data_IF_437177557233
#
_entry.id   IF_437177557233
#
_cell.length_a   1.000
_cell.length_b   1.000
_cell.length_c   1.000
_cell.angle_alpha   90.00
_cell.angle_beta   90.00
_cell.angle_gamma   90.00
#
_symmetry.space_group_name_H-M   'P 1'
#
loop_
_entity.id
_entity.type
_entity.pdbx_description
1 polymer ?
#
# COMPACT_ATOMS: atom_id res chain seq x y z
N UNK A 1 -6.71 -35.86 58.52
CA UNK A 1 -7.22 -34.50 58.31
C UNK A 1 -6.41 -34.26 57.05
N UNK A 2 -7.63 -34.99 56.23
CA UNK A 2 -7.13 -34.76 54.46
C UNK A 2 -7.99 -33.34 53.90
N UNK A 3 -7.17 -32.12 53.84
CA UNK A 3 -7.61 -31.33 53.38
C UNK A 3 -7.37 -31.67 51.22
N UNK A 4 -9.07 -31.80 50.92
CA UNK A 4 -9.20 -31.44 49.52
C UNK A 4 -8.54 -30.24 49.18
N UNK A 5 -7.99 -30.26 47.88
CA UNK A 5 -7.81 -29.03 47.41
C UNK A 5 -8.59 -29.51 45.85
N UNK A 6 -9.56 -28.51 45.79
CA UNK A 6 -10.19 -28.17 44.59
C UNK A 6 -9.87 -27.23 43.25
N UNK A 7 -8.92 -28.27 42.56
CA UNK A 7 -8.51 -27.53 41.33
C UNK A 7 -9.35 -26.56 40.54
N UNK A 8 -9.80 -25.86 40.45
CA UNK A 8 -11.05 -24.89 39.49
C UNK A 8 -10.62 -24.72 38.18
N UNK A 9 -10.65 -25.40 37.28
CA UNK A 9 -10.09 -25.09 35.75
C UNK A 9 -11.19 -23.77 35.68
N UNK A 10 -10.79 -23.02 35.59
CA UNK A 10 -11.20 -21.86 35.05
C UNK A 10 -11.22 -21.28 33.21
N UNK A 11 -12.36 -22.69 32.28
CA UNK A 11 -12.46 -22.26 30.79
C UNK A 11 -12.57 -20.90 30.55
N UNK A 12 -11.58 -20.30 29.89
CA UNK A 12 -11.41 -18.88 29.30
C UNK A 12 -11.56 -19.31 28.26
N UNK A 13 -13.20 -18.61 27.69
CA UNK A 13 -13.89 -18.49 26.49
C UNK A 13 -12.77 -17.97 25.43
N UNK A 14 -12.21 -18.66 24.38
CA UNK A 14 -11.83 -17.64 23.18
C UNK A 14 -12.94 -16.90 22.57
N UNK A 15 -12.98 -16.06 23.36
CA UNK A 15 -13.13 -14.64 22.37
C UNK A 15 -12.43 -14.77 21.07
N UNK A 16 -12.84 -15.47 19.83
CA UNK A 16 -12.39 -14.45 18.61
C UNK A 16 -12.68 -12.81 18.54
N UNK A 17 -11.37 -12.15 18.88
CA UNK A 17 -11.63 -10.81 19.30
C UNK A 17 -11.27 -10.43 17.27
N UNK A 18 -12.62 -9.79 16.89
CA UNK A 18 -12.60 -8.72 16.02
C UNK A 18 -10.72 -7.87 16.93
N UNK A 19 -9.91 -7.74 16.19
CA UNK A 19 -8.93 -6.57 16.19
C UNK A 19 -9.67 -5.26 15.58
N UNK A 20 -10.38 -4.62 16.87
CA UNK A 20 -10.57 -3.69 16.33
C UNK A 20 -9.21 -2.71 16.86
N UNK A 21 -8.27 -2.20 15.47
CA UNK A 21 -7.24 -0.95 16.12
C UNK A 21 -8.23 0.09 16.02
N UNK A 22 -8.83 0.65 17.27
CA UNK A 22 -9.48 1.65 17.69
C UNK A 22 -8.27 2.45 18.75
N UNK A 23 -7.12 3.43 17.74
CA UNK A 23 -6.91 5.10 18.38
C UNK A 23 -7.76 5.96 17.42
N UNK A 24 -8.16 6.22 16.93
CA UNK A 24 -9.04 7.67 16.68
C UNK A 24 -9.18 8.11 17.41
N UNK A 25 -8.74 9.01 17.91
CA UNK A 25 -8.94 10.39 18.74
C UNK A 25 -10.27 11.10 18.27
N UNK A 26 -11.59 10.41 18.68
CA UNK A 26 -12.88 10.72 18.19
C UNK A 26 -12.73 12.31 18.25
N UNK A 27 -13.44 13.45 17.49
CA UNK A 27 -13.36 14.42 17.62
C UNK A 27 -14.81 14.30 18.30
N UNK A 28 -15.40 15.05 18.92
CA UNK A 28 -17.28 14.86 19.18
C UNK A 28 -18.25 15.67 18.32
N UNK A 29 -17.71 15.63 17.00
CA UNK A 29 -18.58 16.22 16.02
C UNK A 29 -19.12 14.54 14.99
N UNK A 30 -18.63 13.55 15.48
CA UNK A 30 -19.67 12.31 14.92
C UNK A 30 -20.34 11.82 15.53
N UNK A 31 -21.20 12.57 16.30
CA UNK A 31 -22.37 12.09 16.98
C UNK A 31 -23.40 12.05 16.46
N UNK A 32 -23.40 12.66 15.37
CA UNK A 32 -24.46 12.38 13.91
C UNK A 32 -24.24 11.20 12.97
N UNK A 33 -22.89 10.87 12.78
CA UNK A 33 -22.19 9.84 11.62
C UNK A 33 -23.53 8.59 12.32
N UNK A 34 -23.70 8.27 10.22
CA UNK A 34 -24.67 7.33 10.00
C UNK A 34 -23.62 6.33 9.31
N UNK A 35 -24.14 4.87 9.83
CA UNK A 35 -23.75 3.29 9.04
C UNK A 35 -24.50 2.96 8.32
N UNK A 36 -23.20 2.47 7.02
CA UNK A 36 -24.29 1.36 5.98
C UNK A 36 -23.47 0.10 5.76
N UNK A 37 -24.09 -0.63 6.13
CA UNK A 37 -23.62 -1.79 5.87
C UNK A 37 -23.97 -2.26 4.45
N UNK A 38 -22.83 -2.97 3.58
CA UNK A 38 -23.02 -3.84 2.50
C UNK A 38 -22.78 -5.18 2.41
N UNK A 39 -23.10 -6.04 2.24
CA UNK A 39 -22.54 -7.25 1.70
C UNK A 39 -22.09 -7.13 0.03
N UNK A 40 -21.08 -7.73 -0.26
CA UNK A 40 -20.55 -7.41 -1.63
C UNK A 40 -20.52 -8.83 -2.25
N UNK A 41 -20.52 -8.99 -3.23
CA UNK A 41 -20.27 -9.70 -4.26
C UNK A 41 -19.37 -10.81 -3.57
N UNK A 42 -19.84 -12.47 -3.81
CA UNK A 42 -18.72 -13.44 -3.16
C UNK A 42 -17.22 -13.36 -4.13
N UNK A 43 -17.45 -13.01 -5.35
CA UNK A 43 -16.55 -13.03 -6.18
C UNK A 43 -15.52 -11.99 -6.40
N UNK A 44 -15.42 -11.28 -6.18
CA UNK A 44 -15.24 -9.67 -5.42
C UNK A 44 -13.00 -10.05 -5.02
N UNK A 45 -12.47 -9.88 -6.22
CA UNK A 45 -11.17 -9.46 -5.65
C UNK A 45 -10.14 -8.11 -6.32
N UNK A 46 -11.01 -7.69 -6.90
CA UNK A 46 -10.22 -6.30 -7.26
C UNK A 46 -11.58 -5.23 -6.77
N UNK A 47 -10.47 -4.49 -6.28
CA UNK A 47 -10.49 -2.65 -5.64
C UNK A 47 -10.57 -1.62 -6.02
N UNK A 48 -11.32 -0.64 -6.80
CA UNK A 48 -10.95 0.45 -7.18
C UNK A 48 -11.25 1.48 -6.08
N UNK A 49 -10.77 2.37 -5.66
CA UNK A 49 -10.99 3.45 -4.49
C UNK A 49 -10.61 4.73 -5.26
N UNK A 50 -12.24 5.86 -5.65
CA UNK A 50 -12.19 6.88 -6.15
C UNK A 50 -12.66 7.41 -5.48
N UNK A 51 -12.78 7.62 -3.75
CA UNK A 51 -13.69 8.23 -2.87
C UNK A 51 -12.79 9.07 -1.93
N UNK A 52 -12.74 10.06 -1.16
CA UNK A 52 -12.32 10.64 -0.13
C UNK A 52 -12.64 10.29 1.27
N UNK A 53 -11.44 10.15 1.87
CA UNK A 53 -11.32 9.45 3.52
C UNK A 53 -10.44 8.19 3.26
N UNK A 54 -11.22 7.39 4.50
CA UNK A 54 -9.84 6.25 4.48
C UNK A 54 -10.52 5.55 4.14
N UNK A 55 -10.28 3.98 3.85
CA UNK A 55 -10.13 3.03 3.02
C UNK A 55 -9.81 1.83 4.41
N UNK A 56 -9.43 1.27 5.36
CA UNK A 56 -9.65 0.39 6.02
C UNK A 56 -9.50 -0.66 5.52
N UNK A 57 -8.40 -1.69 4.67
CA UNK A 57 -8.59 -2.79 4.19
C UNK A 57 -8.15 -4.18 4.93
N UNK A 58 -9.02 -5.17 5.40
CA UNK A 58 -8.76 -6.32 6.09
C UNK A 58 -8.64 -7.80 5.11
N UNK A 59 -7.57 -8.64 5.44
CA UNK A 59 -7.89 -10.37 4.66
C UNK A 59 -8.79 -10.78 6.13
N UNK A 60 -9.89 -11.09 5.04
CA UNK A 60 -10.87 -11.59 6.30
C UNK A 60 -11.35 -13.04 5.55
N UNK A 61 -12.78 -13.31 6.06
CA UNK A 61 -13.14 -14.88 5.51
C UNK A 61 -14.80 -14.36 4.71
N UNK A 62 -15.04 -12.87 4.74
CA UNK A 62 -16.33 -12.67 4.19
C UNK A 62 -16.09 -11.21 2.93
N UNK A 63 -16.26 -11.15 2.32
CA UNK A 63 -16.83 -10.09 1.63
C UNK A 63 -17.66 -8.87 2.01
N UNK A 64 -17.65 -7.98 2.81
CA UNK A 64 -17.96 -6.65 3.62
C UNK A 64 -17.63 -5.63 3.41
N UNK A 65 -18.29 -5.05 2.99
CA UNK A 65 -18.11 -3.29 2.85
C UNK A 65 -18.86 -2.64 4.17
N UNK A 66 -17.75 -1.54 5.13
CA UNK A 66 -18.86 -0.89 5.89
C UNK A 66 -18.73 0.82 5.41
N UNK A 67 -19.56 1.07 5.87
CA UNK A 67 -18.82 2.89 5.26
C UNK A 67 -19.85 3.46 6.50
N UNK A 68 -18.70 4.38 7.03
CA UNK A 68 -19.41 4.99 8.50
C UNK A 68 -18.88 6.81 7.65
N UNK A 69 -19.85 7.97 8.33
CA UNK A 69 -20.00 9.10 7.70
C UNK A 69 -21.30 10.29 8.13
N UNK A 70 -21.00 11.13 7.47
CA UNK A 70 -21.74 12.01 7.74
C UNK A 70 -22.76 12.07 6.79
N UNK A 71 -23.91 11.99 6.78
CA UNK A 71 -25.36 11.52 6.31
C UNK A 71 -25.49 12.15 4.60
N UNK A 72 -24.84 13.44 4.44
CA UNK A 72 -24.64 13.64 3.11
C UNK A 72 -23.44 14.02 2.82
N UNK A 73 -21.99 13.26 3.26
CA UNK A 73 -21.33 12.53 2.64
C UNK A 73 -21.63 10.86 2.18
N UNK A 74 -22.38 10.35 2.94
CA UNK A 74 -23.05 9.38 2.37
C UNK A 74 -23.90 9.28 1.13
N UNK A 75 -24.19 10.26 0.85
CA UNK A 75 -25.22 10.20 -0.17
C UNK A 75 -24.75 10.37 -1.34
N UNK A 76 -23.39 10.92 -1.35
CA UNK A 76 -22.66 11.55 -2.62
C UNK A 76 -21.72 9.67 -2.75
N UNK A 77 -21.65 8.81 -2.21
CA UNK A 77 -20.90 7.56 -2.17
C UNK A 77 -21.70 6.20 -2.93
N UNK A 78 -21.05 6.08 -4.21
CA UNK A 78 -21.62 4.99 -5.26
C UNK A 78 -20.81 3.88 -4.93
N UNK A 79 -21.44 2.71 -4.75
CA UNK A 79 -20.55 1.60 -4.94
C UNK A 79 -21.28 0.07 -5.71
N UNK A 80 -20.50 0.38 -6.40
CA UNK A 80 -20.78 -0.97 -7.92
C UNK A 80 -20.02 -2.67 -7.68
N UNK A 81 -20.24 -3.34 -7.40
CA UNK A 81 -19.69 -4.43 -7.08
C UNK A 81 -19.76 -5.48 -8.23
N UNK A 82 -20.06 -5.18 -9.07
CA UNK A 82 -20.31 -6.07 -10.73
C UNK A 82 -19.23 -6.22 -11.51
N UNK A 83 -19.12 -7.17 -11.80
CA UNK A 83 -18.10 -7.53 -12.78
C UNK A 83 -16.83 -8.43 -12.15
N UNK A 84 -16.65 -8.92 -10.57
CA UNK A 84 -15.87 -9.05 -10.12
C UNK A 84 -14.49 -7.98 -9.25
N UNK A 85 -15.03 -6.86 -9.41
CA UNK A 85 -14.38 -5.69 -9.15
C UNK A 85 -15.48 -4.70 -8.45
N UNK A 86 -14.85 -4.48 -6.99
CA UNK A 86 -15.77 -2.98 -6.40
C UNK A 86 -15.13 -1.54 -6.73
N UNK A 87 -16.06 -1.14 -6.87
CA UNK A 87 -15.83 -0.03 -7.19
C UNK A 87 -16.26 1.07 -5.97
N UNK A 88 -15.13 2.16 -5.35
CA UNK A 88 -16.17 2.88 -4.61
C UNK A 88 -15.60 4.08 -4.97
N UNK A 89 -16.85 4.94 -5.49
CA UNK A 89 -16.69 6.40 -6.17
C UNK A 89 -17.06 7.24 -5.12
N UNK A 90 -17.02 8.69 -5.42
CA UNK A 90 -17.64 9.52 -4.88
C UNK A 90 -18.16 10.70 -5.49
N UNK A 91 -19.50 11.17 -5.54
CA UNK A 91 -19.70 12.24 -6.93
C UNK A 91 -19.37 13.71 -5.47
N UNK A 92 -17.92 14.20 -6.89
CA UNK A 92 -18.33 15.40 -6.32
C UNK A 92 -18.76 17.08 -6.78
N UNK A 93 -19.63 17.30 -5.92
CA UNK A 93 -20.25 18.52 -6.83
C UNK A 93 -19.32 19.67 -7.40
N UNK A 94 -19.10 19.65 -8.66
CA UNK A 94 -18.17 20.86 -8.99
C UNK A 94 -18.33 22.33 -8.86
N UNK A 95 -19.39 22.16 -8.08
CA UNK A 95 -20.35 23.36 -7.43
C UNK A 95 -19.17 24.56 -6.33
N UNK A 96 -17.81 24.62 -6.21
CA UNK A 96 -16.76 25.22 -6.19
C UNK A 96 -16.73 26.71 -6.10
N UNK A 97 -18.28 27.48 -5.48
CA UNK A 97 -17.82 28.66 -5.45
C UNK A 97 -17.13 29.24 -4.08
N UNK A 98 -15.52 29.43 -4.14
CA UNK A 98 -14.91 30.11 -2.56
C UNK A 98 -14.49 29.28 -1.97
N UNK A 99 -13.95 28.27 -1.86
CA UNK A 99 -12.44 27.14 -1.79
C UNK A 99 -12.96 26.78 -0.59
N UNK A 100 -14.08 26.55 0.21
CA UNK A 100 -14.72 26.40 1.52
C UNK A 100 -15.14 24.71 1.34
N UNK A 101 -13.96 23.91 2.09
CA UNK A 101 -14.25 22.77 2.12
C UNK A 101 -15.83 22.81 3.03
N UNK A 102 -16.34 21.98 2.94
CA UNK A 102 -17.64 21.58 3.88
C UNK A 102 -17.10 20.62 4.67
N UNK A 103 -16.90 20.76 5.91
CA UNK A 103 -16.54 19.84 7.43
C UNK A 103 -17.58 18.80 6.94
N UNK A 104 -17.42 17.59 7.77
CA UNK A 104 -18.25 16.15 6.97
C UNK A 104 -18.65 15.99 5.55
N UNK A 105 -17.60 16.20 4.88
CA UNK A 105 -17.44 15.36 3.41
C UNK A 105 -16.77 14.26 3.11
N UNK A 106 -15.63 14.15 4.31
CA UNK A 106 -14.86 12.78 4.57
C UNK A 106 -15.77 11.05 5.46
N UNK A 107 -15.82 10.22 4.41
CA UNK A 107 -16.06 8.84 4.86
C UNK A 107 -15.33 8.16 5.46
N UNK A 108 -15.24 7.32 6.54
CA UNK A 108 -14.77 6.04 6.51
C UNK A 108 -15.47 4.73 6.18
N UNK A 109 -14.17 3.94 5.60
CA UNK A 109 -14.44 2.75 4.50
C UNK A 109 -14.20 1.82 5.77
N UNK A 110 -15.02 0.55 5.96
CA UNK A 110 -13.81 -0.71 6.39
C UNK A 110 -14.39 -1.84 5.46
N UNK A 111 -13.77 -2.55 4.80
CA UNK A 111 -13.71 -3.53 3.96
C UNK A 111 -13.06 -4.77 4.19
N UNK A 112 -13.46 -5.68 4.68
CA UNK A 112 -13.12 -6.92 4.48
C UNK A 112 -12.97 -7.62 3.55
N UNK A 113 -11.91 -8.22 3.12
CA UNK A 113 -12.27 -9.40 1.54
C UNK A 113 -11.18 -10.87 1.86
N UNK A 114 -11.88 -11.84 0.99
CA UNK A 114 -11.10 -13.34 1.37
C UNK A 114 -10.18 -13.00 0.77
N UNK A 115 -10.07 -12.23 -0.41
CA UNK A 115 -9.02 -12.42 -1.18
C UNK A 115 -8.71 -10.47 -1.93
N UNK A 116 -7.31 -10.49 -2.43
CA UNK A 116 -7.46 -8.92 -3.12
C UNK A 116 -6.18 -9.38 -4.26
N UNK A 117 -6.33 -9.20 -5.50
CA UNK A 117 -5.85 -9.26 -7.08
C UNK A 117 -5.12 -8.42 -7.46
N UNK A 118 -5.89 -6.93 -6.96
CA UNK A 118 -5.83 -5.65 -7.75
C UNK A 118 -6.14 -4.37 -6.40
N UNK A 119 -5.96 -3.51 -6.43
CA UNK A 119 -6.33 -2.53 -6.08
C UNK A 119 -5.67 -1.00 -6.70
N UNK A 120 -6.68 -0.60 -7.29
CA UNK A 120 -6.43 0.80 -7.99
C UNK A 120 -7.32 1.94 -7.41
N UNK A 121 -6.14 2.90 -6.78
CA UNK A 121 -6.29 3.87 -6.08
C UNK A 121 -5.95 5.55 -6.16
N UNK A 122 -7.16 6.16 -6.78
CA UNK A 122 -6.98 7.00 -7.45
C UNK A 122 -7.46 8.43 -6.48
N UNK A 123 -7.30 9.89 -6.99
CA UNK A 123 -7.90 10.69 -6.29
C UNK A 123 -6.90 11.14 -4.76
N UNK A 124 -7.60 11.77 -3.67
CA UNK A 124 -7.15 12.30 -2.80
C UNK A 124 -7.94 11.45 -1.40
N UNK A 125 -7.92 10.44 -1.41
CA UNK A 125 -8.11 9.60 -0.32
C UNK A 125 -6.83 8.81 0.12
N UNK A 126 -7.07 8.16 1.51
CA UNK A 126 -5.78 7.24 2.15
C UNK A 126 -6.24 5.68 1.83
N UNK A 127 -6.12 4.92 1.95
CA UNK A 127 -5.97 3.20 1.67
C UNK A 127 -4.82 3.06 2.58
N UNK A 128 -5.40 1.92 4.22
CA UNK A 128 -4.82 1.18 5.08
C UNK A 128 -5.26 -0.04 5.09
N UNK A 129 -3.97 -1.02 4.41
CA UNK A 129 -3.79 -2.33 4.51
C UNK A 129 -3.57 -2.72 5.49
N UNK A 130 -4.21 -3.74 6.58
CA UNK A 130 -3.49 -4.65 7.04
C UNK A 130 -2.99 -5.43 6.30
N UNK A 131 -2.65 -6.98 7.24
CA UNK A 131 -1.67 -7.58 6.83
C UNK A 131 -1.99 -8.75 5.84
N UNK A 132 -1.73 -8.95 5.07
CA UNK A 132 -2.11 -9.32 3.47
C UNK A 132 -1.25 -10.63 3.12
N UNK A 133 -2.20 -11.53 2.76
CA UNK A 133 -1.38 -12.91 2.44
C UNK A 133 -2.36 -13.10 1.01
N UNK A 134 -1.46 -12.92 -0.70
CA UNK A 134 -1.66 -13.02 -1.36
C UNK A 134 -0.99 -13.60 -2.67
N UNK A 135 -1.29 -14.23 -3.73
CA UNK A 135 -0.43 -15.07 -4.65
C UNK A 135 -0.26 -14.16 -5.42
N UNK A 136 -0.98 -13.38 -6.23
CA UNK A 136 -0.35 -12.41 -6.94
C UNK A 136 -1.31 -11.02 -6.66
N UNK A 137 -0.36 -9.87 -6.49
CA UNK A 137 -1.03 -8.60 -6.14
C UNK A 137 -0.23 -7.55 -7.22
N UNK A 138 -1.50 -6.58 -8.09
CA UNK A 138 -1.50 -5.33 -8.74
C UNK A 138 -1.86 -4.09 -7.94
N UNK A 139 -0.69 -3.00 -7.17
CA UNK A 139 -1.93 -2.02 -7.19
C UNK A 139 -0.97 -0.54 -8.02
N UNK A 140 -2.41 -0.25 -7.90
CA UNK A 140 -1.97 1.46 -8.83
C UNK A 140 -2.64 2.46 -8.30
N UNK A 141 -1.66 3.40 -7.59
CA UNK A 141 -1.76 4.90 -7.10
C UNK A 141 -1.77 5.84 -7.85
N UNK A 142 -2.16 7.11 -7.81
CA UNK A 142 -2.25 7.92 -8.84
C UNK A 142 -2.79 9.37 -8.18
N UNK A 143 -2.91 10.62 -8.50
CA UNK A 143 -3.35 11.67 -8.32
C UNK A 143 -2.52 12.27 -6.72
N UNK A 144 -3.24 12.37 -5.96
CA UNK A 144 -2.53 12.18 -4.53
C UNK A 144 -3.02 11.62 -3.62
N UNK A 145 -2.72 10.19 -4.13
CA UNK A 145 -3.69 9.18 -3.04
C UNK A 145 -3.03 8.81 -2.13
N UNK A 146 -2.91 8.16 -0.82
CA UNK A 146 -1.85 7.63 -0.41
C UNK A 146 -2.08 6.15 -0.07
N UNK A 147 -1.56 5.19 -0.09
CA UNK A 147 -1.61 3.85 0.27
C UNK A 147 -0.50 2.92 1.01
N UNK A 148 -1.08 2.45 2.41
CA UNK A 148 -0.16 1.91 3.21
C UNK A 148 -0.46 0.35 2.97
N UNK A 149 0.62 -0.27 3.44
CA UNK A 149 0.45 -1.80 3.81
C UNK A 149 1.47 -2.09 5.31
N UNK A 150 0.87 -2.34 6.47
CA UNK A 150 1.22 -3.12 7.69
C UNK A 150 2.16 -4.05 6.94
N UNK A 151 1.65 -5.35 6.33
CA UNK A 151 2.26 -6.73 5.93
C UNK A 151 1.96 -6.95 4.99
N UNK A 152 2.71 -7.20 4.00
CA UNK A 152 2.62 -7.83 2.39
C UNK A 152 3.34 -9.07 2.38
N UNK A 153 2.68 -10.26 1.89
CA UNK A 153 3.53 -11.34 1.37
C UNK A 153 2.63 -11.81 0.31
N UNK A 154 3.21 -11.92 -0.76
CA UNK A 154 2.83 -11.97 -2.14
C UNK A 154 3.95 -12.99 -2.62
N UNK A 155 3.63 -13.96 -3.47
CA UNK A 155 4.64 -14.46 -4.59
C UNK A 155 4.98 -13.58 -5.48
N UNK A 156 3.85 -12.92 -6.49
CA UNK A 156 4.39 -11.70 -7.32
C UNK A 156 3.53 -10.70 -6.95
N UNK A 157 4.47 -9.35 -7.12
CA UNK A 157 3.99 -7.90 -6.46
C UNK A 157 4.12 -7.33 -7.79
N UNK A 158 3.71 -6.66 -8.18
CA UNK A 158 3.38 -5.56 -8.90
C UNK A 158 2.87 -4.11 -8.27
N UNK A 159 3.58 -3.06 -8.27
CA UNK A 159 3.36 -1.69 -7.41
C UNK A 159 3.61 -0.34 -8.88
N UNK A 160 2.61 0.45 -8.89
CA UNK A 160 2.73 1.71 -9.61
C UNK A 160 2.10 3.19 -8.97
N UNK A 161 3.10 3.92 -8.79
CA UNK A 161 2.69 5.32 -8.30
C UNK A 161 2.57 6.35 -9.59
N UNK A 162 1.99 7.20 -9.12
CA UNK A 162 2.24 7.90 -10.54
C UNK A 162 1.69 9.69 -10.06
N UNK A 163 1.83 10.34 -10.46
CA UNK A 163 1.63 11.87 -9.97
C UNK A 163 2.16 12.44 -8.53
N UNK A 164 2.02 12.61 -8.04
CA UNK A 164 1.65 12.90 -6.67
C UNK A 164 1.52 11.89 -5.53
N UNK A 165 0.87 10.28 -6.19
CA UNK A 165 0.59 9.48 -4.79
C UNK A 165 1.76 8.73 -4.03
N UNK A 166 1.53 8.56 -3.14
CA UNK A 166 2.39 7.73 -1.65
C UNK A 166 2.09 6.84 -1.75
N UNK A 167 2.83 5.78 -1.92
CA UNK A 167 2.71 4.18 -1.44
C UNK A 167 4.06 3.75 -0.11
N UNK A 168 3.16 3.51 1.28
CA UNK A 168 4.12 3.23 2.07
C UNK A 168 3.98 1.85 2.46
N UNK A 169 4.88 0.88 2.11
CA UNK A 169 5.45 -0.81 3.06
C UNK A 169 5.99 -0.57 4.10
N UNK A 170 5.76 -1.07 5.44
CA UNK A 170 6.41 -1.57 6.81
C UNK A 170 7.13 -2.79 6.53
N UNK A 171 6.49 -3.74 5.87
CA UNK A 171 6.99 -5.41 5.76
C UNK A 171 6.86 -6.23 4.38
N UNK A 172 7.58 -6.55 3.32
CA UNK A 172 7.28 -7.30 2.15
C UNK A 172 8.33 -8.58 2.37
N UNK A 173 7.05 -9.55 2.09
CA UNK A 173 7.89 -10.33 1.76
C UNK A 173 7.45 -11.03 0.34
N UNK A 174 8.14 -11.37 -0.76
CA UNK A 174 7.66 -11.67 -2.02
C UNK A 174 8.96 -12.59 -2.97
N UNK A 175 8.56 -13.16 -3.58
CA UNK A 175 9.17 -13.86 -4.92
C UNK A 175 9.64 -13.06 -5.57
N UNK A 176 9.12 -12.73 -5.74
CA UNK A 176 9.45 -11.24 -7.37
C UNK A 176 8.49 -9.96 -7.04
N UNK A 177 9.14 -8.82 -7.06
CA UNK A 177 8.29 -7.38 -6.55
C UNK A 177 9.15 -6.68 -8.04
N UNK A 178 7.93 -5.63 -8.35
CA UNK A 178 8.23 -4.93 -9.39
C UNK A 178 7.37 -3.73 -8.42
N UNK A 179 8.04 -2.56 -8.53
CA UNK A 179 8.44 -1.03 -7.87
C UNK A 179 8.63 -0.11 -9.26
N UNK A 180 7.48 0.80 -9.20
CA UNK A 180 7.63 1.66 -10.31
C UNK A 180 6.79 3.15 -10.08
N UNK A 181 7.91 4.04 -10.16
CA UNK A 181 7.33 5.45 -10.00
C UNK A 181 7.87 5.84 -10.83
N UNK A 182 6.91 6.92 -11.44
CA UNK A 182 7.30 8.35 -12.49
C UNK A 182 6.11 9.54 -11.94
N UNK A 183 6.74 10.98 -12.11
CA UNK A 183 5.99 11.72 -12.05
C UNK A 183 6.93 12.53 -10.57
N UNK A 184 5.55 12.72 -9.97
CA UNK A 184 6.24 13.14 -8.54
C UNK A 184 5.71 11.92 -7.05
N UNK A 185 6.04 10.85 -8.05
CA UNK A 185 5.13 9.95 -6.78
C UNK A 185 6.49 9.20 -6.22
N UNK A 186 5.74 8.62 -4.65
CA UNK A 186 7.12 8.16 -4.16
C UNK A 186 6.30 6.82 -3.52
N UNK A 187 7.67 5.90 -3.63
CA UNK A 187 7.90 4.26 -2.91
C UNK A 187 8.44 3.98 -2.08
N UNK A 188 7.75 4.11 -0.65
CA UNK A 188 8.92 3.71 0.44
C UNK A 188 8.66 2.30 0.65
N UNK A 189 9.65 1.48 1.02
CA UNK A 189 9.40 -0.01 1.52
C UNK A 189 10.40 -0.13 2.91
N UNK A 190 10.02 -0.41 4.11
CA UNK A 190 11.41 -0.25 5.38
C UNK A 190 11.34 -1.09 4.97
N UNK A 191 10.92 -2.49 4.92
CA UNK A 191 12.14 -3.77 4.86
C UNK A 191 11.45 -5.28 4.26
N UNK A 192 12.04 -5.34 3.07
CA UNK A 192 12.00 -6.12 1.75
C UNK A 192 12.91 -7.39 1.90
N UNK A 193 11.89 -8.80 1.87
CA UNK A 193 12.77 -10.07 1.83
C UNK A 193 11.96 -10.62 0.24
N UNK A 194 13.03 -10.29 -0.50
CA UNK A 194 12.43 -10.78 -1.97
C UNK A 194 13.93 -11.30 -2.53
N UNK A 195 13.56 -12.57 -3.88
CA UNK A 195 14.28 -13.28 -4.67
C UNK A 195 14.53 -12.08 -5.68
N UNK A 196 13.61 -11.49 -6.47
CA UNK A 196 14.16 -10.88 -7.22
C UNK A 196 13.40 -9.46 -7.19
N UNK A 197 13.70 -8.47 -7.05
CA UNK A 197 13.04 -6.96 -7.20
C UNK A 197 13.36 -6.22 -8.50
N UNK A 198 12.64 -5.56 -9.01
CA UNK A 198 12.61 -4.73 -10.10
C UNK A 198 12.20 -2.98 -10.00
N UNK A 199 13.33 -2.00 -9.59
CA UNK A 199 13.19 -0.83 -9.10
C UNK A 199 13.24 0.14 -10.64
N UNK A 200 11.91 0.54 -10.72
CA UNK A 200 12.02 1.38 -12.09
C UNK A 200 11.42 2.86 -11.53
N UNK A 201 12.51 3.86 -11.65
CA UNK A 201 12.30 4.72 -11.26
C UNK A 201 12.41 6.38 -12.39
N UNK A 202 11.51 7.05 -12.91
CA UNK A 202 11.58 8.02 -13.99
C UNK A 202 10.69 9.44 -13.21
N UNK A 203 10.96 10.99 -14.41
CA UNK A 203 11.14 12.04 -13.94
C UNK A 203 11.31 12.50 -12.55
N UNK A 204 10.75 12.64 -11.99
CA UNK A 204 10.81 12.84 -10.40
C UNK A 204 10.30 11.90 -9.11
N UNK A 205 10.20 10.91 -9.88
CA UNK A 205 9.98 9.99 -9.16
C UNK A 205 10.94 9.24 -7.89
N UNK A 206 10.58 9.42 -6.44
CA UNK A 206 11.72 8.52 -5.74
C UNK A 206 11.62 7.70 -5.04
N UNK A 207 11.87 6.50 -5.01
CA UNK A 207 12.15 4.89 -4.80
C UNK A 207 12.62 4.53 -3.65
N UNK A 208 12.80 4.13 -2.49
CA UNK A 208 13.54 4.01 -0.78
C UNK A 208 13.08 3.09 -0.39
N UNK A 209 14.10 1.77 -0.37
CA UNK A 209 13.76 0.49 0.05
C UNK A 209 15.04 0.14 0.80
N UNK A 210 14.49 -0.81 1.72
CA UNK A 210 15.57 -1.52 2.69
C UNK A 210 15.22 -2.74 3.48
N UNK A 211 16.43 -3.69 3.49
CA UNK A 211 16.56 -4.97 3.70
C UNK A 211 17.40 -5.90 3.01
N UNK A 212 16.48 -6.94 2.14
CA UNK A 212 17.22 -7.97 1.77
C UNK A 212 16.71 -8.25 0.12
N UNK A 213 17.64 -9.06 -1.05
CA UNK A 213 17.52 -9.25 -2.47
C UNK A 213 17.95 -10.30 -2.98
N UNK A 214 17.99 -11.45 -3.59
CA UNK A 214 19.03 -11.70 -4.38
C UNK A 214 19.32 -11.29 -5.68
N UNK A 215 18.71 -10.82 -5.90
CA UNK A 215 18.78 -9.84 -7.27
C UNK A 215 17.97 -8.71 -7.66
N UNK A 216 18.92 -7.35 -7.74
CA UNK A 216 18.32 -6.32 -8.28
C UNK A 216 18.64 -5.61 -9.13
N UNK A 217 17.09 -5.36 -10.15
CA UNK A 217 17.66 -4.95 -11.38
C UNK A 217 16.74 -3.12 -11.21
N UNK A 218 17.81 -2.30 -11.11
CA UNK A 218 17.70 -0.66 -11.11
C UNK A 218 17.76 -0.01 -12.12
N UNK A 219 17.00 0.64 -12.47
CA UNK A 219 16.77 1.51 -13.61
C UNK A 219 16.15 3.39 -13.91
N UNK A 220 16.94 4.01 -13.48
CA UNK A 220 16.60 4.83 -12.92
C UNK A 220 16.82 6.12 -14.48
N UNK A 221 16.23 7.13 -14.40
CA UNK A 221 16.36 8.07 -15.36
C UNK A 221 15.57 9.39 -15.39
N UNK A 222 15.85 10.67 -16.06
CA UNK A 222 15.47 11.70 -16.03
C UNK A 222 15.86 12.56 -14.60
N UNK A 223 15.27 13.07 -13.82
CA UNK A 223 15.66 13.70 -12.58
C UNK A 223 15.22 12.25 -11.25
N UNK A 224 14.89 11.38 -11.31
CA UNK A 224 14.40 10.05 -10.56
C UNK A 224 15.40 9.89 -9.76
N UNK A 225 15.32 9.48 -8.43
CA UNK A 225 16.07 9.04 -7.20
C UNK A 225 15.60 7.36 -6.80
N UNK A 226 16.47 6.79 -6.60
CA UNK A 226 16.58 5.05 -5.99
C UNK A 226 17.60 5.56 -4.79
N UNK A 227 16.82 4.95 -3.84
CA UNK A 227 17.94 5.05 -2.58
C UNK A 227 17.55 3.97 -2.14
N UNK A 228 18.32 2.88 -2.80
CA UNK A 228 18.26 1.21 -2.30
C UNK A 228 19.66 0.33 -1.70
N UNK A 229 20.80 2.21 -1.13
CA UNK A 229 21.74 2.11 0.25
C UNK A 229 21.52 0.83 1.26
N UNK A 230 20.59 0.78 1.56
CA UNK A 230 19.86 0.21 2.80
C UNK A 230 19.55 -1.41 2.07
N UNK A 231 19.46 -1.42 1.13
CA UNK A 231 19.13 -3.01 0.23
C UNK A 231 20.33 -3.98 0.29
N UNK A 232 20.58 -4.94 0.63
CA UNK A 232 21.90 -6.17 0.74
C UNK A 232 21.18 -7.10 -0.25
N UNK A 233 21.83 -6.95 -2.13
CA UNK A 233 21.77 -7.39 -2.93
C UNK A 233 22.79 -8.18 -3.16
N UNK A 234 22.72 -9.56 -3.20
CA UNK A 234 23.55 -10.18 -4.15
C UNK A 234 24.12 -9.67 -5.34
N UNK A 235 23.25 -9.74 -6.48
CA UNK A 235 23.39 -9.57 -7.45
C UNK A 235 22.41 -8.20 -7.96
N UNK A 236 23.21 -7.20 -8.55
CA UNK A 236 22.76 -5.66 -9.31
C UNK A 236 22.87 -5.35 -10.38
N UNK A 237 22.03 -5.61 -11.16
CA UNK A 237 21.90 -4.65 -12.65
C UNK A 237 21.46 -3.47 -12.51
N UNK A 238 21.89 -2.27 -13.07
CA UNK A 238 22.13 -1.22 -13.00
C UNK A 238 21.92 -0.23 -13.97
N UNK A 239 21.14 0.31 -14.58
CA UNK A 239 21.19 1.32 -15.74
C UNK A 239 20.32 2.80 -15.31
N UNK A 240 21.33 3.71 -15.60
CA UNK A 240 20.62 5.00 -15.27
C UNK A 240 21.24 6.37 -16.41
N UNK A 241 20.16 6.85 -16.39
CA UNK A 241 21.21 8.13 -17.58
C UNK A 241 20.05 9.35 -16.88
N UNK A 242 20.50 10.62 -17.60
CA UNK A 242 19.78 11.60 -17.80
C UNK A 242 20.62 12.00 -16.26
N UNK A 243 19.64 12.71 -15.35
CA UNK A 243 20.05 13.60 -14.26
C UNK A 243 19.48 12.69 -12.77
N UNK A 244 19.25 11.21 -13.46
CA UNK A 244 19.14 10.41 -12.34
C UNK A 244 20.21 10.17 -11.25
N UNK A 245 19.63 9.77 -10.05
CA UNK A 245 20.87 9.52 -8.75
C UNK A 245 20.12 7.61 -8.27
N UNK A 246 21.16 7.10 -8.35
CA UNK A 246 20.84 5.87 -7.70
C UNK A 246 21.77 5.58 -5.90
N UNK A 247 21.79 5.24 -5.40
CA UNK A 247 22.44 4.72 -4.23
C UNK A 247 21.93 3.27 -4.53
N UNK A 248 22.99 1.79 -4.01
CA UNK A 248 22.78 0.73 -4.19
C UNK A 248 23.73 -0.22 -3.25
N UNK A 249 23.78 -1.18 -2.91
CA UNK A 249 24.90 -1.93 -2.47
C UNK A 249 24.37 -3.40 -2.82
N UNK A 250 25.53 -4.02 -3.10
CA UNK A 250 26.04 -4.84 -3.85
C UNK A 250 26.99 -6.46 -3.10
N UNK A 251 26.98 -6.87 -2.71
CA UNK A 251 27.88 -8.18 -2.03
C UNK A 251 28.96 -9.02 -3.36
N UNK A 252 28.00 -9.91 -4.77
CA UNK A 252 28.79 -10.56 -5.64
C UNK A 252 29.09 -10.19 -6.30
N UNK A 253 27.91 -9.06 -7.50
CA UNK A 253 28.33 -8.94 -8.71
C UNK A 253 27.62 -7.32 -9.06
N UNK A 254 27.88 -6.42 -9.46
CA UNK A 254 27.43 -5.40 -9.87
C UNK A 254 27.55 -4.93 -11.27
N UNK A 255 26.78 -4.86 -12.09
CA UNK A 255 26.87 -4.16 -13.62
C UNK A 255 25.96 -2.61 -14.19
N UNK A 256 26.82 -1.90 -14.07
CA UNK A 256 26.90 -0.88 -13.82
C UNK A 256 26.88 0.06 -16.01
N UNK A 257 25.70 0.13 -16.01
CA UNK A 257 25.34 1.27 -17.30
C UNK A 257 25.00 2.64 -16.98
N UNK A 258 26.28 3.69 -16.88
CA UNK A 258 25.55 5.11 -16.40
C UNK A 258 26.25 5.89 -17.58
N UNK A 259 25.27 6.98 -17.83
CA UNK A 259 24.87 7.63 -19.18
C UNK A 259 24.64 9.23 -18.71
N UNK A 260 24.56 10.23 -19.39
CA UNK A 260 24.23 10.91 -19.84
C UNK A 260 23.93 12.41 -18.23
N UNK A 261 25.05 12.14 -17.80
CA UNK A 261 25.04 13.06 -15.94
C UNK A 261 24.71 12.48 -15.02
N UNK A 262 24.08 11.23 -15.03
CA UNK A 262 23.51 10.39 -14.21
C UNK A 262 24.27 10.07 -12.96
N UNK A 263 24.52 9.91 -11.45
CA UNK A 263 25.13 9.63 -10.56
C UNK A 263 24.56 8.40 -9.63
N UNK A 264 25.85 7.21 -9.69
CA UNK A 264 25.48 6.06 -8.96
C UNK A 264 26.65 6.04 -8.10
N UNK A 265 26.56 5.59 -6.70
CA UNK A 265 26.77 5.49 -5.71
C UNK A 265 26.36 4.02 -5.37
N UNK A 266 27.73 3.10 -5.04
CA UNK A 266 27.43 1.82 -4.24
C UNK A 266 28.47 1.69 -3.49
N UNK A 267 27.99 0.61 -2.41
CA UNK A 267 28.85 -0.03 -1.71
C UNK A 267 28.84 -1.66 -1.44
N UNK A 268 29.32 -2.56 -0.44
CA UNK A 268 30.10 -3.78 -0.17
C UNK A 268 30.89 -4.33 -0.90
N UNK A 269 30.90 -5.63 -1.15
CA UNK A 269 32.49 -6.29 -1.79
C UNK A 269 32.13 -7.07 -3.08
N UNK A 270 30.86 -6.71 -4.17
CA UNK A 270 30.56 -6.93 -5.08
C UNK A 270 31.86 -6.81 -6.40
N UNK A 271 32.26 -7.73 -7.29
CA UNK A 271 32.57 -7.49 -8.55
C UNK A 271 32.11 -6.62 -9.22
N UNK A 272 32.64 -5.26 -9.94
CA UNK A 272 32.00 -4.46 -10.50
C UNK A 272 32.46 -5.24 -12.15
N UNK A 273 31.64 -5.52 -12.96
CA UNK A 273 32.02 -5.39 -14.93
C UNK A 273 31.18 -4.75 -15.71
#
# INVERSE_FOLDING_TARGET
MLSRIVLLIAAVPFVSGCIVVANVNDPAWWDDSDEITRDISIDVDRVNFEARGTLYVVQGRSNRLRIQGHNQALQQIAVDDRSGALLISQETDDFRWWGVQRPGSEAVFYLELENLSSLRHSGHGEVKLGPLIVNTLSVISSGHATTNFSSLIARDLTIRATDHANVDIETLDSDSAELRVNDHADIFVQDINVLDVKLRAADHGDLRLAGTADTAFVSAQDHANIDAGALESAVVNLNTRNHAQVTTQAHELIEIDERDNSSVSWTGSALQQ
#
